data_IF_392710405818
#
_entry.id   IF_392710405818
#
_cell.length_a   1.000
_cell.length_b   1.000
_cell.length_c   1.000
_cell.angle_alpha   90.00
_cell.angle_beta   90.00
_cell.angle_gamma   90.00
#
_symmetry.space_group_name_H-M   'P 1'
#
loop_
_entity.id
_entity.type
_entity.pdbx_description
1 polymer ?
#
# COMPACT_ATOMS: atom_id res chain seq x y z
N UNK A 1 12.95 11.63 -31.89
CA UNK A 1 11.84 10.25 -31.59
C UNK A 1 11.28 10.44 -31.05
N UNK A 2 9.88 9.95 -31.82
CA UNK A 2 8.42 10.82 -31.19
C UNK A 2 8.25 10.02 -29.96
N UNK A 3 7.60 11.21 -28.99
CA UNK A 3 6.67 10.16 -27.54
C UNK A 3 5.72 9.58 -28.35
N UNK A 4 5.60 8.47 -29.09
CA UNK A 4 4.54 7.53 -29.16
C UNK A 4 3.38 7.93 -27.54
N UNK A 5 2.49 8.65 -27.92
CA UNK A 5 1.11 8.61 -26.33
C UNK A 5 0.90 6.89 -26.02
N UNK A 6 1.99 6.82 -24.96
CA UNK A 6 1.68 5.99 -24.20
C UNK A 6 0.44 6.24 -23.43
N UNK A 7 -0.79 5.47 -23.89
CA UNK A 7 -1.71 5.68 -23.31
C UNK A 7 -1.78 5.16 -21.44
N UNK A 8 -2.98 6.21 -20.92
CA UNK A 8 -2.83 6.08 -19.59
C UNK A 8 -2.95 4.92 -18.74
N UNK A 9 -1.84 5.05 -17.94
CA UNK A 9 -1.26 3.72 -17.07
C UNK A 9 -2.08 3.52 -16.24
N UNK A 10 -2.45 2.43 -15.51
CA UNK A 10 -3.67 1.71 -14.80
C UNK A 10 -2.29 1.38 -13.56
N UNK A 11 -2.71 1.75 -12.28
CA UNK A 11 -2.70 1.39 -10.60
C UNK A 11 -3.86 0.28 -10.15
N UNK A 12 -3.14 0.08 -9.54
CA UNK A 12 -4.29 -0.90 -8.58
C UNK A 12 -3.47 -0.08 -6.33
N UNK A 13 -4.56 -0.11 -6.35
CA UNK A 13 -4.20 0.43 -4.75
C UNK A 13 -5.31 -0.52 -3.99
N UNK A 14 -4.47 -1.61 -2.92
CA UNK A 14 -5.56 -2.25 -2.00
C UNK A 14 -5.57 -1.59 -0.84
N UNK A 15 -6.87 -1.59 -0.25
CA UNK A 15 -7.04 -1.16 1.05
C UNK A 15 -7.31 0.45 1.09
N UNK A 16 -8.06 0.77 -0.40
CA UNK A 16 -7.75 1.84 -0.96
C UNK A 16 -9.31 2.70 -0.45
N UNK A 17 -9.70 2.24 0.20
CA UNK A 17 -11.37 2.89 0.98
C UNK A 17 -10.86 4.30 1.56
N UNK A 18 -9.97 4.38 2.22
CA UNK A 18 -9.69 5.07 3.08
C UNK A 18 -8.05 5.21 3.47
N UNK A 19 -7.86 6.48 4.55
CA UNK A 19 -6.55 6.47 5.02
C UNK A 19 -5.29 6.92 4.06
N UNK A 20 -4.57 5.92 4.17
CA UNK A 20 -3.14 5.80 3.00
C UNK A 20 -3.33 5.49 2.10
N UNK A 21 -4.30 4.48 1.43
CA UNK A 21 -4.70 3.82 0.47
C UNK A 21 -5.39 4.86 -0.53
N UNK A 22 -6.35 5.80 0.31
CA UNK A 22 -7.12 6.99 -0.34
C UNK A 22 -6.11 7.81 -0.78
N UNK A 23 -5.34 8.26 -0.03
CA UNK A 23 -4.40 9.29 -0.19
C UNK A 23 -3.81 8.96 -1.37
N UNK A 24 -3.37 8.16 -1.27
CA UNK A 24 -2.07 6.89 -2.54
C UNK A 24 -3.30 7.14 -4.14
N UNK A 25 -4.30 6.59 -3.67
CA UNK A 25 -5.43 6.90 -5.05
C UNK A 25 -5.49 8.01 -5.49
N UNK A 26 -6.09 9.22 -4.54
CA UNK A 26 -6.13 10.53 -5.54
C UNK A 26 -4.84 10.59 -6.26
N UNK A 27 -3.34 10.85 -4.90
CA UNK A 27 -1.94 11.64 -5.79
C UNK A 27 -2.19 10.38 -6.96
N UNK A 28 -1.64 9.23 -7.00
CA UNK A 28 -1.92 8.26 -8.32
C UNK A 28 -3.04 9.33 -9.82
N UNK A 29 -4.38 9.63 -9.23
CA UNK A 29 -4.90 9.73 -10.24
C UNK A 29 -4.43 11.56 -10.54
N UNK A 30 -3.79 12.16 -9.78
CA UNK A 30 -3.50 13.27 -10.24
C UNK A 30 -2.18 13.39 -10.73
N UNK A 31 -1.53 12.74 -10.87
CA UNK A 31 -0.53 12.37 -11.51
C UNK A 31 -0.50 11.56 -13.24
N UNK A 32 -1.91 11.36 -13.24
CA UNK A 32 -2.72 10.61 -14.39
C UNK A 32 -2.14 9.60 -14.53
N UNK A 33 -2.16 8.62 -13.97
CA UNK A 33 -3.45 7.44 -13.85
C UNK A 33 -4.47 7.04 -13.76
N UNK A 34 -4.96 5.82 -14.26
CA UNK A 34 -6.09 5.52 -14.30
C UNK A 34 -5.89 4.49 -12.95
N UNK A 35 -7.18 4.52 -11.64
CA UNK A 35 -6.58 3.91 -10.43
C UNK A 35 -7.95 3.44 -10.45
N UNK A 36 -7.91 1.69 -10.29
CA UNK A 36 -8.56 1.19 -9.53
C UNK A 36 -8.52 0.98 -7.94
N UNK A 37 -9.15 1.59 -7.23
CA UNK A 37 -9.92 1.57 -5.68
C UNK A 37 -10.42 0.15 -5.01
N UNK A 38 -9.25 -0.58 -4.68
CA UNK A 38 -9.64 -1.78 -4.27
C UNK A 38 -9.49 -1.91 -2.92
N UNK A 39 -10.58 -2.79 -2.40
CA UNK A 39 -11.08 -2.81 -1.07
C UNK A 39 -11.44 -3.92 -1.14
N UNK A 40 -11.79 -4.26 0.50
CA UNK A 40 -13.00 -5.79 1.12
C UNK A 40 -14.38 -6.03 0.52
N UNK A 41 -14.74 -4.80 0.38
CA UNK A 41 -16.17 -4.24 -0.13
C UNK A 41 -16.25 -2.94 -1.20
N UNK A 42 -16.64 -2.99 -2.19
CA UNK A 42 -16.37 -2.64 -3.12
C UNK A 42 -17.66 -1.10 -3.06
N UNK A 43 -18.58 -0.92 -2.36
CA UNK A 43 -19.09 -0.18 -1.78
C UNK A 43 -18.93 0.61 -0.99
N UNK A 44 -17.35 0.32 0.18
CA UNK A 44 -16.28 1.27 0.88
C UNK A 44 -15.29 2.36 -0.06
N UNK A 45 -15.18 1.65 -1.27
CA UNK A 45 -14.54 2.09 -2.44
C UNK A 45 -14.74 3.18 -3.20
N UNK A 46 -16.17 3.45 -3.16
CA UNK A 46 -17.40 4.32 -4.06
C UNK A 46 -16.82 5.67 -3.85
N UNK A 47 -16.55 6.37 -2.57
CA UNK A 47 -16.43 7.36 -2.09
C UNK A 47 -14.77 8.10 -2.45
N UNK A 48 -13.80 7.38 -2.41
CA UNK A 48 -12.30 7.62 -3.39
C UNK A 48 -13.04 7.50 -4.53
N UNK A 49 -13.50 6.76 -5.11
CA UNK A 49 -13.51 7.04 -6.70
C UNK A 49 -14.36 8.32 -6.81
N UNK A 50 -15.41 8.49 -6.46
CA UNK A 50 -16.17 9.65 -6.55
C UNK A 50 -15.36 10.73 -6.37
N UNK A 51 -14.51 10.94 -5.63
CA UNK A 51 -13.14 12.27 -5.54
C UNK A 51 -12.15 12.08 -6.41
N UNK A 52 -12.21 10.98 -6.84
CA UNK A 52 -10.93 10.48 -7.96
C UNK A 52 -11.97 11.76 -9.40
N UNK A 53 -13.13 11.44 -9.65
CA UNK A 53 -13.84 11.46 -10.67
C UNK A 53 -14.28 12.99 -10.53
N UNK A 54 -14.11 13.44 -9.74
CA UNK A 54 -14.94 15.24 -9.13
C UNK A 54 -13.56 15.44 -9.57
N UNK A 55 -12.29 14.98 -8.85
CA UNK A 55 -11.05 15.97 -9.50
C UNK A 55 -10.24 16.06 -11.50
N UNK A 56 -11.82 15.12 -11.64
CA UNK A 56 -11.12 14.86 -13.65
C UNK A 56 -10.28 13.57 -13.66
N UNK A 57 -10.40 12.99 -12.41
CA UNK A 57 -9.17 11.31 -13.19
C UNK A 57 -10.37 10.78 -13.01
N UNK A 58 -9.44 9.03 -13.70
CA UNK A 58 -10.37 8.16 -13.98
C UNK A 58 -10.47 7.15 -13.10
N UNK A 59 -10.93 6.26 -12.30
CA UNK A 59 -11.32 5.37 -11.48
C UNK A 59 -12.36 4.55 -10.98
N UNK A 60 -12.12 3.16 -10.80
CA UNK A 60 -12.98 2.03 -10.75
C UNK A 60 -12.70 1.55 -9.35
N UNK A 61 -14.03 1.36 -8.81
CA UNK A 61 -14.33 0.55 -7.19
C UNK A 61 -13.98 -0.68 -7.62
N UNK A 62 -13.60 -1.61 -6.63
CA UNK A 62 -13.21 -2.97 -6.95
C UNK A 62 -13.48 -3.71 -5.73
N UNK A 63 -14.01 -4.76 -5.37
CA UNK A 63 -14.36 -5.31 -4.16
C UNK A 63 -13.71 -6.42 -4.10
N UNK A 64 -12.93 -6.86 -3.22
CA UNK A 64 -12.12 -8.18 -3.29
C UNK A 64 -11.10 -8.41 -1.69
N UNK A 65 -11.00 -9.67 -1.81
CA UNK A 65 -10.08 -9.93 -0.19
C UNK A 65 -8.74 -10.49 -0.99
N UNK A 66 -7.92 -9.73 -0.74
CA UNK A 66 -6.71 -9.65 -1.15
C UNK A 66 -6.04 -11.42 -0.85
N UNK A 67 -6.55 -11.87 0.68
CA UNK A 67 -6.22 -13.14 0.88
C UNK A 67 -6.78 -14.39 -0.08
N UNK A 68 -7.90 -14.06 -1.06
CA UNK A 68 -8.54 -15.19 -1.42
C UNK A 68 -7.72 -14.88 -2.99
N UNK A 69 -7.26 -16.23 -3.82
CA UNK A 69 -6.71 -16.45 -4.97
C UNK A 69 -7.74 -15.81 -6.00
N UNK A 70 -8.85 -16.46 -5.83
CA UNK A 70 -9.97 -16.63 -7.02
C UNK A 70 -10.83 -15.12 -7.30
N UNK A 71 -10.88 -14.53 -6.09
CA UNK A 71 -11.44 -12.78 -6.11
C UNK A 71 -10.16 -11.96 -6.16
N UNK A 72 -9.14 -12.12 -6.13
CA UNK A 72 -7.80 -11.66 -6.69
C UNK A 72 -7.36 -11.77 -8.07
N UNK A 73 -7.68 -12.46 -8.97
CA UNK A 73 -7.96 -13.01 -10.13
C UNK A 73 -9.00 -12.49 -10.77
N UNK A 74 -9.90 -12.46 -10.32
CA UNK A 74 -10.99 -11.60 -10.86
C UNK A 74 -10.81 -10.21 -11.03
N UNK A 75 -10.63 -9.69 -9.86
CA UNK A 75 -10.28 -8.22 -9.80
C UNK A 75 -9.26 -7.85 -10.70
N UNK A 76 -8.55 -8.23 -11.02
CA UNK A 76 -7.26 -8.15 -11.60
C UNK A 76 -7.60 -8.41 -13.13
N UNK A 77 -8.27 -9.01 -13.68
CA UNK A 77 -9.06 -9.36 -15.29
C UNK A 77 -10.25 -8.48 -15.01
N UNK A 78 -11.09 -7.99 -14.37
CA UNK A 78 -12.09 -6.94 -14.11
C UNK A 78 -11.23 -5.44 -14.50
N UNK A 79 -10.13 -5.41 -13.90
CA UNK A 79 -9.12 -3.64 -13.86
C UNK A 79 -8.86 -3.74 -14.85
N UNK A 80 -8.28 -4.99 -15.86
CA UNK A 80 -7.61 -5.05 -16.79
C UNK A 80 -8.87 -4.94 -18.12
N UNK A 81 -9.62 -4.96 -18.51
CA UNK A 81 -11.16 -4.96 -18.67
C UNK A 81 -11.07 -3.64 -18.86
N UNK A 82 -11.82 -3.26 -17.73
CA UNK A 82 -12.17 -1.74 -17.67
C UNK A 82 -11.71 -0.35 -17.39
N UNK A 83 -9.96 -0.78 -17.04
CA UNK A 83 -9.30 0.40 -17.13
C UNK A 83 -8.52 0.02 -18.05
N UNK A 84 -8.07 -1.04 -18.57
CA UNK A 84 -6.92 -1.25 -19.20
C UNK A 84 -5.87 -1.89 -18.72
N UNK A 85 -4.77 -2.79 -19.12
CA UNK A 85 -3.39 -3.86 -18.24
C UNK A 85 -3.14 -2.97 -17.12
N UNK A 86 -2.85 -3.16 -15.88
CA UNK A 86 -2.54 -2.75 -14.61
C UNK A 86 -0.49 -3.37 -14.88
N UNK A 87 0.16 -1.95 -14.65
CA UNK A 87 1.43 -2.05 -14.60
C UNK A 87 1.78 -1.50 -12.86
N UNK A 88 0.72 -0.66 -12.31
CA UNK A 88 1.36 -0.05 -11.08
C UNK A 88 0.20 -0.57 -9.73
N UNK A 89 1.47 -1.23 -8.85
CA UNK A 89 0.55 -2.27 -7.23
C UNK A 89 0.90 -1.59 -6.60
N UNK A 90 0.30 -1.39 -5.44
CA UNK A 90 0.16 -0.64 -4.49
C UNK A 90 0.14 -1.48 -2.85
N UNK A 91 0.72 -2.18 -2.87
CA UNK A 91 0.10 -3.64 -1.81
C UNK A 91 0.00 -2.23 -0.18
N UNK A 92 -1.10 -1.93 -0.47
CA UNK A 92 -1.28 -0.88 1.33
C UNK A 92 -2.47 -1.88 2.11
N UNK A 93 -3.28 -3.03 1.38
CA UNK A 93 -4.28 -3.26 2.44
C UNK A 93 -3.64 -4.31 3.72
N UNK A 94 -4.42 -3.94 4.57
CA UNK A 94 -3.57 -4.54 5.76
C UNK A 94 -4.87 -4.24 7.32
N UNK A 95 -4.55 -4.77 8.41
CA UNK A 95 -4.99 -5.34 9.76
C UNK A 95 -4.31 -5.34 10.74
N UNK A 96 -4.57 -4.71 11.67
CA UNK A 96 -3.85 -5.18 12.85
C UNK A 96 -4.79 -5.81 13.58
N UNK A 97 -4.40 -7.27 14.73
CA UNK A 97 -4.12 -8.10 15.84
C UNK A 97 -3.51 -8.25 16.40
N UNK A 98 -3.33 -7.30 17.20
CA UNK A 98 -2.50 -6.17 18.64
C UNK A 98 -3.01 -7.59 19.79
N UNK A 99 -2.21 -8.18 20.15
CA UNK A 99 -1.95 -8.63 21.47
C UNK A 99 -1.10 -9.20 21.85
N UNK A 100 -0.46 -9.74 23.38
CA UNK A 100 0.72 -9.95 23.69
C UNK A 100 0.75 -11.34 23.09
N UNK A 101 2.31 -12.35 23.26
CA UNK A 101 2.82 -13.46 22.40
C UNK A 101 1.35 -14.01 23.16
N UNK A 102 2.12 -14.07 24.55
CA UNK A 102 1.03 -15.35 24.80
C UNK A 102 -0.50 -14.97 25.63
N UNK A 103 -1.11 -14.14 24.49
CA UNK A 103 -2.63 -13.91 24.40
C UNK A 103 -2.99 -14.24 22.91
N UNK A 104 -1.98 -13.87 22.10
CA UNK A 104 -2.11 -14.09 20.48
C UNK A 104 -3.16 -15.51 20.25
N UNK A 105 -3.70 -15.32 19.40
CA UNK A 105 -4.63 -16.32 19.04
C UNK A 105 -3.94 -16.80 17.99
N UNK A 106 -4.20 -18.30 17.23
CA UNK A 106 -3.52 -18.63 15.87
C UNK A 106 -4.39 -17.87 14.46
N UNK A 107 -5.59 -17.51 14.85
CA UNK A 107 -6.52 -16.36 14.04
C UNK A 107 -6.35 -15.05 14.04
N UNK A 108 -5.99 -14.72 15.28
CA UNK A 108 -4.83 -12.95 15.01
C UNK A 108 -4.16 -13.10 14.41
N UNK A 109 -3.02 -14.53 14.41
CA UNK A 109 -1.90 -14.36 13.55
C UNK A 109 -2.12 -14.81 12.04
N UNK A 110 -2.66 -15.61 11.44
CA UNK A 110 -3.05 -15.98 10.48
C UNK A 110 -4.09 -14.96 9.59
N UNK A 111 -4.85 -14.55 10.16
CA UNK A 111 -5.37 -13.19 10.02
C UNK A 111 -4.76 -12.09 9.65
N UNK A 112 -3.67 -11.28 10.17
CA UNK A 112 -2.33 -10.70 9.82
C UNK A 112 -1.70 -10.98 8.51
N UNK A 113 -1.06 -12.32 8.59
CA UNK A 113 -0.06 -12.88 7.79
C UNK A 113 -1.21 -13.21 6.32
N UNK A 114 -1.97 -13.88 6.28
CA UNK A 114 -2.71 -13.57 5.11
C UNK A 114 -3.01 -12.50 4.18
N UNK A 115 -3.54 -10.96 4.83
CA UNK A 115 -3.94 -10.40 4.05
C UNK A 115 -2.69 -9.30 4.15
N UNK A 116 -1.31 -9.46 5.02
CA UNK A 116 0.03 -8.31 4.68
C UNK A 116 0.54 -9.35 3.39
N UNK A 117 0.87 -10.65 3.76
CA UNK A 117 1.78 -11.34 3.10
C UNK A 117 1.54 -12.34 2.50
N UNK A 118 0.69 -12.68 2.32
CA UNK A 118 -0.39 -13.64 0.93
C UNK A 118 -0.84 -12.74 0.28
N UNK A 119 -1.67 -11.82 0.72
CA UNK A 119 -2.51 -10.88 -0.12
C UNK A 119 -1.50 -9.97 -1.08
N UNK A 120 0.24 -9.47 -0.82
CA UNK A 120 0.72 -9.11 -1.71
C UNK A 120 1.01 -9.67 -2.23
N UNK A 121 1.87 -11.20 -2.14
CA UNK A 121 1.63 -12.22 -2.88
C UNK A 121 0.92 -12.62 -4.41
N UNK A 122 -0.51 -12.93 -3.62
CA UNK A 122 -1.48 -12.46 -4.56
C UNK A 122 -1.42 -11.91 -5.49
N UNK A 123 -2.04 -10.65 -5.22
CA UNK A 123 -1.98 -9.51 -5.85
C UNK A 123 -0.94 -9.17 -6.60
N UNK A 124 0.63 -9.47 -6.36
CA UNK A 124 1.82 -9.45 -7.04
C UNK A 124 1.93 -10.12 -8.28
N UNK A 125 1.56 -11.44 -8.09
CA UNK A 125 1.37 -12.80 -9.01
C UNK A 125 0.10 -12.60 -9.81
N UNK A 126 -0.85 -11.70 -9.63
CA UNK A 126 -1.96 -11.46 -11.01
C UNK A 126 -1.25 -10.30 -11.69
N UNK A 127 -0.70 -9.90 -11.36
CA UNK A 127 -0.79 -8.14 -12.00
C UNK A 127 0.97 -8.27 -12.34
N UNK A 128 2.08 -9.09 -12.50
CA UNK A 128 2.79 -8.91 -12.86
C UNK A 128 3.09 -9.61 -14.50
N UNK A 129 2.12 -10.19 -14.53
CA UNK A 129 2.03 -10.86 -16.12
C UNK A 129 1.75 -9.27 -17.07
N UNK A 130 1.00 -8.49 -16.73
CA UNK A 130 0.66 -7.48 -17.66
C UNK A 130 1.91 -6.19 -17.51
N UNK A 131 3.12 -6.06 -16.44
CA UNK A 131 4.07 -5.77 -16.11
C UNK A 131 5.37 -6.20 -17.22
N UNK A 132 5.18 -7.33 -16.94
CA UNK A 132 5.77 -8.40 -17.67
C UNK A 132 5.79 -8.38 -19.59
N UNK A 133 4.86 -7.84 -19.72
CA UNK A 133 4.44 -7.83 -21.38
C UNK A 133 4.36 -6.50 -21.70
N UNK A 134 4.05 -5.99 -21.17
CA UNK A 134 4.45 -3.78 -20.98
C UNK A 134 6.00 -3.97 -21.12
N UNK A 135 6.83 -4.56 -20.21
CA UNK A 135 8.34 -4.41 -20.19
C UNK A 135 8.47 -3.44 -19.37
N UNK A 136 7.62 -2.58 -18.54
CA UNK A 136 7.37 -1.53 -17.27
C UNK A 136 6.24 -1.92 -16.18
N UNK A 137 6.41 -1.84 -15.18
CA UNK A 137 5.98 -1.69 -13.89
C UNK A 137 6.89 -1.43 -12.52
N UNK A 138 5.92 -1.05 -11.62
CA UNK A 138 5.95 -0.68 -10.64
C UNK A 138 5.34 -1.63 -9.76
N UNK A 139 6.45 -1.74 -8.58
CA UNK A 139 5.45 -2.56 -7.13
C UNK A 139 5.94 -1.49 -5.94
N UNK A 140 4.92 -1.07 -5.10
CA UNK A 140 5.15 -0.41 -4.30
C UNK A 140 4.22 -1.52 -2.96
N UNK A 141 5.54 -1.61 -2.02
CA UNK A 141 4.48 -2.46 -0.43
C UNK A 141 4.55 -1.36 0.48
N UNK A 142 3.73 -1.51 1.54
CA UNK A 142 3.40 -0.58 2.46
C UNK A 142 3.80 -1.61 3.53
N UNK A 143 4.84 -1.90 3.92
CA UNK A 143 5.39 -1.78 5.25
C UNK A 143 5.11 -0.97 6.53
N UNK A 144 6.15 -1.06 7.86
CA UNK A 144 5.81 -0.34 8.83
C UNK A 144 7.28 -0.25 9.83
N UNK A 145 7.52 1.25 10.37
CA UNK A 145 8.64 0.80 11.11
C UNK A 145 8.32 -0.13 12.29
N UNK A 146 7.21 -1.06 12.80
CA UNK A 146 6.82 -2.44 13.41
C UNK A 146 7.51 -3.28 12.89
N UNK A 147 8.15 -3.22 11.32
CA UNK A 147 9.29 -4.45 11.02
C UNK A 147 10.41 -4.53 11.84
N UNK A 148 10.94 -3.30 12.77
CA UNK A 148 12.33 -3.33 13.34
C UNK A 148 11.65 -3.83 14.89
N UNK A 149 10.43 -4.30 15.14
CA UNK A 149 9.84 -4.52 16.35
C UNK A 149 8.87 -3.65 16.81
N UNK A 150 7.61 -4.72 17.51
CA UNK A 150 7.27 -3.41 18.47
C UNK A 150 6.10 -4.68 19.41
N UNK A 151 6.14 -4.25 20.44
CA UNK A 151 5.22 -4.84 21.92
C UNK A 151 3.85 -5.20 21.47
N UNK A 152 3.69 -6.08 21.34
CA UNK A 152 2.36 -6.60 20.92
C UNK A 152 1.89 -6.72 19.66
N UNK A 153 2.69 -6.92 18.60
CA UNK A 153 2.63 -7.41 17.70
C UNK A 153 3.36 -8.11 17.00
N UNK A 154 3.86 -9.34 17.50
CA UNK A 154 4.17 -9.93 16.91
C UNK A 154 3.84 -10.55 15.57
N UNK A 155 2.97 -10.79 15.42
CA UNK A 155 2.36 -11.06 13.91
C UNK A 155 2.30 -9.94 12.97
N UNK A 156 1.86 -8.77 12.86
CA UNK A 156 2.05 -7.60 12.40
C UNK A 156 3.68 -7.32 11.85
N UNK A 157 4.57 -7.40 12.87
CA UNK A 157 6.00 -6.69 13.00
C UNK A 157 6.63 -7.70 11.78
N UNK A 158 6.21 -9.53 12.20
CA UNK A 158 6.47 -10.65 11.21
C UNK A 158 6.22 -10.09 9.64
N UNK A 159 4.59 -9.69 9.86
CA UNK A 159 4.14 -9.27 8.23
C UNK A 159 5.09 -8.62 7.77
N UNK A 160 5.21 -6.86 8.38
CA UNK A 160 5.63 -6.25 7.97
C UNK A 160 7.50 -6.22 7.41
N UNK A 161 8.03 -7.09 8.46
CA UNK A 161 9.59 -7.50 7.92
C UNK A 161 9.41 -8.46 6.96
N UNK A 162 8.57 -9.25 6.69
CA UNK A 162 8.25 -10.09 5.32
C UNK A 162 8.03 -9.86 4.31
N UNK A 163 7.35 -8.30 4.51
CA UNK A 163 7.12 -7.07 2.98
C UNK A 163 8.56 -6.66 2.46
N UNK A 164 9.45 -6.51 3.53
CA UNK A 164 10.50 -5.84 3.25
C UNK A 164 11.72 -7.15 2.19
N UNK A 165 11.55 -7.93 2.39
CA UNK A 165 12.19 -9.52 1.86
C UNK A 165 11.67 -9.74 0.69
N UNK A 166 10.20 -9.65 0.36
CA UNK A 166 9.52 -10.12 -0.39
C UNK A 166 9.92 -9.07 -1.55
N UNK A 167 9.70 -7.76 -1.26
CA UNK A 167 10.35 -6.66 -2.07
C UNK A 167 11.63 -6.68 -2.56
N UNK A 168 12.60 -7.26 -2.06
CA UNK A 168 13.80 -7.33 -2.51
C UNK A 168 13.93 -8.60 -3.35
N UNK A 169 13.35 -9.29 -3.07
CA UNK A 169 13.15 -10.68 -4.40
C UNK A 169 12.57 -9.99 -5.47
N UNK A 170 11.26 -9.60 -5.59
CA UNK A 170 10.25 -8.88 -6.35
C UNK A 170 11.28 -8.15 -7.31
N UNK A 171 12.36 -7.34 -6.91
CA UNK A 171 13.29 -6.51 -6.88
C UNK A 171 14.22 -7.19 -8.70
N UNK A 172 14.82 -8.42 -7.96
CA UNK A 172 15.84 -9.27 -8.64
C UNK A 172 15.07 -10.28 -9.39
N UNK A 173 13.85 -10.73 -9.70
CA UNK A 173 13.33 -11.48 -10.54
C UNK A 173 12.68 -10.59 -11.57
N UNK A 174 11.81 -9.61 -11.11
CA UNK A 174 11.39 -9.19 -12.59
C UNK A 174 12.20 -7.40 -12.84
N UNK A 175 13.37 -7.36 -12.29
CA UNK A 175 14.62 -5.90 -12.41
C UNK A 175 14.52 -6.54 -14.84
N UNK A 176 14.88 -7.94 -14.34
CA UNK A 176 14.74 -7.97 -16.02
C UNK A 176 13.79 -7.55 -17.16
N UNK A 177 12.59 -7.41 -16.82
CA UNK A 177 11.33 -6.88 -16.99
C UNK A 177 11.16 -5.37 -17.18
N UNK A 178 11.84 -4.71 -16.92
CA UNK A 178 12.05 -3.28 -16.89
C UNK A 178 10.85 -2.87 -15.92
N UNK A 179 10.68 -3.79 -14.54
CA UNK A 179 9.91 -3.54 -13.52
C UNK A 179 10.82 -3.44 -12.01
N UNK A 180 10.29 -1.90 -11.52
CA UNK A 180 10.38 -2.05 -9.77
C UNK A 180 10.21 -2.73 -9.28
N UNK A 181 10.64 -3.03 -7.58
CA UNK A 181 9.36 -3.08 -6.49
C UNK A 181 10.56 -2.46 -5.30
N UNK A 182 9.08 -1.62 -4.57
CA UNK A 182 9.74 -1.20 -3.74
C UNK A 182 8.93 -0.83 -1.90
N UNK A 183 10.01 -0.46 -0.73
CA UNK A 183 8.77 -0.75 0.06
C UNK A 183 8.51 0.75 0.80
N UNK A 184 7.48 1.06 1.05
CA UNK A 184 8.03 2.01 2.05
C UNK A 184 7.59 1.62 3.47
N UNK A 185 8.22 2.19 4.61
CA UNK A 185 8.16 1.70 6.40
C UNK A 185 7.51 2.90 6.81
N UNK A 186 6.23 3.08 6.93
CA UNK A 186 5.59 4.47 7.49
C UNK A 186 6.11 4.38 9.15
N UNK A 187 6.18 5.54 9.55
CA UNK A 187 6.54 6.02 11.52
C UNK A 187 4.59 6.28 11.50
N UNK A 188 4.50 7.31 12.34
CA UNK A 188 2.72 6.94 12.99
C UNK A 188 2.72 8.19 12.11
N UNK A 189 1.62 7.80 11.27
CA UNK A 189 0.08 8.29 10.08
C UNK A 189 -0.66 8.31 11.16
N UNK A 190 -1.66 9.99 10.94
CA UNK A 190 -2.94 10.12 11.15
C UNK A 190 -3.83 9.49 10.30
N UNK A 191 -4.36 8.39 10.66
CA UNK A 191 -5.43 7.79 10.13
C UNK A 191 -6.51 7.22 11.09
N UNK A 192 -7.95 6.84 10.66
CA UNK A 192 -8.83 6.20 11.15
C UNK A 192 -8.14 4.75 12.13
N UNK A 193 -6.86 4.24 11.64
CA UNK A 193 -6.65 2.75 12.51
C UNK A 193 -5.65 3.58 13.87
N UNK A 194 -4.84 4.55 13.41
CA UNK A 194 -4.43 5.34 14.82
C UNK A 194 -5.40 5.84 16.19
N UNK A 195 -6.26 6.05 15.15
CA UNK A 195 -7.47 6.97 16.07
C UNK A 195 -8.44 5.96 16.71
N UNK A 196 -8.78 4.60 15.97
CA UNK A 196 -8.82 3.03 16.64
C UNK A 196 -8.23 3.06 18.06
N UNK A 197 -6.86 3.01 17.62
CA UNK A 197 -5.72 2.30 18.46
C UNK A 197 -6.11 3.75 20.26
N UNK A 198 -6.19 4.48 19.60
CA UNK A 198 -5.91 5.86 20.85
C UNK A 198 -7.41 5.48 21.93
N UNK A 199 -8.42 4.96 21.08
CA UNK A 199 -10.00 4.68 21.24
C UNK A 199 -9.34 3.18 22.46
N UNK A 200 -8.48 2.28 21.62
CA UNK A 200 -8.56 0.92 22.74
C UNK A 200 -7.58 1.65 23.58
N UNK A 201 -6.83 2.18 23.74
CA UNK A 201 -6.24 3.13 24.80
C UNK A 201 -6.93 3.49 26.09
N UNK A 202 -8.10 4.42 25.53
CA UNK A 202 -9.05 5.19 26.46
C UNK A 202 -7.91 6.50 26.56
N UNK A 203 -6.89 6.81 25.22
CA UNK A 203 -6.55 7.93 25.48
C UNK A 203 -7.42 9.44 24.44
N UNK A 204 -7.44 10.09 24.68
CA UNK A 204 -7.99 11.39 23.84
C UNK A 204 -6.97 11.47 23.16
N UNK A 205 -7.88 11.57 21.27
CA UNK A 205 -6.41 11.68 20.39
C UNK A 205 -6.12 12.36 20.07
N UNK A 206 -6.13 14.11 20.23
CA UNK A 206 -5.16 15.16 20.29
C UNK A 206 -4.17 15.03 21.01
N UNK A 207 -4.18 14.07 22.53
CA UNK A 207 -3.40 13.99 23.57
C UNK A 207 -2.34 12.43 22.82
N UNK A 208 -3.05 11.55 22.19
CA UNK A 208 -2.21 10.56 21.50
C UNK A 208 -1.42 11.01 20.33
N UNK A 209 -1.52 12.04 19.33
CA UNK A 209 -1.17 12.81 18.52
C UNK A 209 -0.10 13.81 19.06
N UNK A 210 -0.34 14.21 19.81
CA UNK A 210 0.40 15.16 20.55
C UNK A 210 1.71 14.55 21.31
N UNK A 211 1.66 13.55 22.22
CA UNK A 211 2.42 12.73 22.85
C UNK A 211 3.53 11.58 21.48
N UNK A 212 2.73 11.30 20.51
CA UNK A 212 3.45 10.51 19.28
C UNK A 212 4.72 11.69 18.58
N UNK A 213 3.94 12.82 18.15
CA UNK A 213 4.78 14.21 17.59
C UNK A 213 5.84 14.14 18.53
N UNK A 214 5.73 14.68 19.97
CA UNK A 214 6.93 14.85 20.58
C UNK A 214 8.36 13.70 20.80
N UNK A 215 7.64 12.74 20.22
CA UNK A 215 9.04 11.80 20.36
C UNK A 215 9.40 11.61 18.29
N UNK A 216 9.18 12.36 17.72
CA UNK A 216 9.18 12.56 16.14
C UNK A 216 10.35 13.42 16.13
N UNK A 217 11.46 13.10 15.35
CA UNK A 217 12.79 14.74 15.24
C UNK A 217 11.93 15.52 14.33
N UNK A 218 10.99 15.27 13.36
CA UNK A 218 10.33 16.73 12.84
C UNK A 218 8.93 17.25 13.22
N UNK A 219 9.11 16.82 14.57
CA UNK A 219 8.23 17.79 15.69
C UNK A 219 6.45 17.55 14.88
N UNK A 220 6.12 16.74 14.45
CA UNK A 220 5.18 16.04 13.88
C UNK A 220 4.41 15.03 13.28
N UNK A 221 3.38 14.68 13.78
CA UNK A 221 3.18 12.61 13.02
C UNK A 221 2.97 13.28 11.07
N UNK A 222 2.98 12.19 10.68
CA UNK A 222 2.79 12.10 9.39
C UNK A 222 1.10 11.83 9.05
N UNK A 223 1.29 12.59 7.88
CA UNK A 223 0.10 12.35 7.44
C UNK A 223 -0.16 11.65 6.26
N UNK A 224 -1.54 10.95 5.93
CA UNK A 224 -2.04 10.17 4.57
C UNK A 224 -0.76 10.61 3.41
N UNK A 225 -0.81 11.72 2.59
CA UNK A 225 -0.17 12.24 2.09
C UNK A 225 1.00 12.27 2.02
N UNK A 226 1.90 12.35 3.25
CA UNK A 226 3.61 11.82 3.36
C UNK A 226 4.17 10.88 2.60
N UNK A 227 3.38 9.77 2.49
CA UNK A 227 3.10 8.48 1.99
C UNK A 227 2.66 7.92 0.43
N UNK A 228 1.64 9.20 0.04
CA UNK A 228 1.07 9.12 -1.14
C UNK A 228 2.34 9.96 -2.19
N UNK A 229 3.21 11.28 -1.45
CA UNK A 229 4.30 11.56 -1.98
C UNK A 229 5.59 10.89 -2.51
N UNK A 230 5.80 9.88 -1.55
CA UNK A 230 6.51 8.51 -1.86
C UNK A 230 6.16 7.83 -2.59
N UNK A 231 5.01 7.06 -2.56
CA UNK A 231 4.44 6.57 -3.57
C UNK A 231 4.76 7.02 -4.87
N UNK A 232 4.26 8.11 -5.21
CA UNK A 232 4.03 8.59 -6.52
C UNK A 232 5.74 8.96 -6.81
N UNK A 233 6.38 8.81 -6.02
CA UNK A 233 8.19 8.96 -6.57
C UNK A 233 8.69 7.67 -7.07
N UNK A 234 8.44 7.06 -6.17
CA UNK A 234 8.84 5.24 -6.81
C UNK A 234 7.87 4.79 -8.13
N UNK A 235 6.70 5.28 -8.46
CA UNK A 235 5.86 4.85 -9.95
C UNK A 235 6.35 5.93 -10.61
N UNK A 236 7.47 6.99 -10.67
CA UNK A 236 7.67 7.62 -11.27
C UNK A 236 8.00 7.01 -12.74
N UNK A 237 8.72 7.63 -13.92
CA UNK A 237 9.92 7.32 -14.73
C UNK A 237 10.98 7.32 -13.86
N UNK A 238 11.30 8.75 -13.51
CA UNK A 238 12.56 9.27 -12.74
C UNK A 238 13.12 7.62 -11.71
N UNK A 239 12.05 7.15 -11.25
CA UNK A 239 12.71 6.22 -9.98
C UNK A 239 13.06 4.92 -10.55
N UNK A 240 13.27 4.75 -12.52
CA UNK A 240 13.64 3.68 -12.42
C UNK A 240 14.80 2.94 -12.54
N UNK A 241 15.71 3.45 -11.65
CA UNK A 241 17.18 3.06 -11.19
C UNK A 241 16.75 2.99 -9.57
N UNK A 242 15.71 2.86 -9.04
CA UNK A 242 15.72 2.87 -7.18
C UNK A 242 14.56 1.15 -7.56
N UNK A 243 15.46 0.93 -7.18
CA UNK A 243 14.86 -0.59 -6.65
C UNK A 243 15.04 -1.54 -5.55
N UNK A 244 14.39 -2.50 -4.83
CA UNK A 244 14.39 -3.06 -3.87
C UNK A 244 15.55 -2.34 -2.82
N UNK A 245 14.44 -1.16 -2.88
CA UNK A 245 14.47 -0.33 -1.65
C UNK A 245 14.02 -0.33 -0.40
N UNK A 246 13.78 -0.26 0.56
CA UNK A 246 12.86 0.53 1.93
C UNK A 246 13.41 1.87 2.58
N UNK A 247 12.29 2.33 2.59
CA UNK A 247 12.51 4.09 2.95
C UNK A 247 11.56 3.92 4.17
N UNK A 248 11.89 4.45 5.02
CA UNK A 248 11.68 4.74 6.19
C UNK A 248 10.93 5.57 6.29
N UNK A 249 9.79 6.15 5.90
CA UNK A 249 8.84 7.60 6.14
C UNK A 249 8.19 7.84 7.75
N UNK A 250 9.16 8.18 8.20
CA UNK A 250 8.98 8.59 10.09
C UNK A 250 9.13 9.81 11.05
N UNK A 251 9.64 10.59 9.94
CA UNK A 251 10.16 12.23 10.12
C UNK A 251 11.67 12.06 10.99
N UNK A 252 12.23 10.97 11.24
CA UNK A 252 13.05 10.86 11.26
C UNK A 252 13.92 9.27 11.54
N UNK A 253 15.14 9.31 11.42
CA UNK A 253 15.91 8.30 11.10
C UNK A 253 15.43 6.79 11.93
N UNK A 254 15.96 5.42 11.22
CA UNK A 254 15.15 4.88 12.02
C UNK A 254 16.41 3.54 11.98
N UNK A 255 16.66 2.90 12.99
CA UNK A 255 17.88 1.60 12.08
C UNK A 255 17.22 0.67 12.60
#
# INVERSE_FOLDING_TARGET
MSEASAGTRVAIVTGAARGIGAATALRLAQDGFAVAVLDLDEASAKGTVEAIEAAGGRALAVGADVADSEQVEAAVERVAAELGAPTVLINNAGVTRDNMLFKMTETDWDTVMNVHLRGAFLMTRAVQKHMIEAKWGRVVSLSSVSALGNRGQANYSTAKAGLQGFTKTLAIELGKFGVTANAIAPGFIETEMTKATAERMGIPFDDFIKGAASQIPVARVGQPEDIAHLVSFFVSEGAGFVSGQVVYAAGGPRA
#
